data_IF_917943779323
#
_entry.id   IF_917943779323
#
_cell.length_a   1.000
_cell.length_b   1.000
_cell.length_c   1.000
_cell.angle_alpha   90.00
_cell.angle_beta   90.00
_cell.angle_gamma   90.00
#
_symmetry.space_group_name_H-M   'P 1'
#
loop_
_entity.id
_entity.type
_entity.pdbx_description
1 polymer ?
#
# COMPACT_ATOMS: atom_id res chain seq x y z
N UNK A 1 -15.27 -0.25 2.77
CA UNK A 1 -13.62 0.48 3.41
C UNK A 1 -13.27 -0.56 4.12
N UNK A 2 -11.80 -1.74 3.63
CA UNK A 2 -11.59 -2.76 4.03
C UNK A 2 -10.46 -2.15 5.11
N UNK A 3 -9.71 -3.17 6.10
CA UNK A 3 -8.61 -2.66 7.19
C UNK A 3 -7.46 -2.75 5.89
N UNK A 4 -7.15 -3.15 4.81
CA UNK A 4 -6.24 -3.08 4.35
C UNK A 4 -6.21 -2.18 3.30
N UNK A 5 -7.51 -0.84 2.77
CA UNK A 5 -7.25 0.30 2.40
C UNK A 5 -6.78 0.94 3.95
N UNK A 6 -7.53 0.83 4.78
CA UNK A 6 -6.71 1.82 5.88
C UNK A 6 -5.66 1.96 6.12
N UNK A 7 -4.53 0.46 6.54
CA UNK A 7 -3.00 0.69 6.17
C UNK A 7 -2.63 0.90 5.39
N UNK A 8 -2.83 0.88 3.97
CA UNK A 8 -2.52 1.62 3.03
C UNK A 8 -2.40 2.93 2.98
N UNK A 9 -3.77 3.28 3.75
CA UNK A 9 -4.07 4.89 3.26
C UNK A 9 -3.01 5.79 4.43
N UNK A 10 -2.97 4.90 5.90
CA UNK A 10 -1.79 5.26 6.86
C UNK A 10 -0.52 5.17 6.60
N UNK A 11 -0.13 4.36 5.67
CA UNK A 11 1.18 4.32 5.23
C UNK A 11 1.52 5.93 4.19
N UNK A 12 0.44 5.86 3.25
CA UNK A 12 0.23 7.31 2.14
C UNK A 12 0.25 8.58 3.06
N UNK A 13 -0.44 8.52 4.24
CA UNK A 13 -0.17 9.88 4.74
C UNK A 13 0.73 9.97 5.49
N UNK A 14 1.72 8.99 5.84
CA UNK A 14 2.96 8.91 6.12
C UNK A 14 4.17 9.24 5.29
N UNK A 15 3.82 9.32 3.76
CA UNK A 15 4.65 9.97 2.80
C UNK A 15 5.08 8.96 2.85
N UNK A 16 4.94 7.25 2.69
CA UNK A 16 5.62 6.35 2.09
C UNK A 16 4.72 5.74 0.82
N UNK A 17 6.06 5.66 -0.01
CA UNK A 17 5.32 5.16 -1.51
C UNK A 17 5.28 3.63 -1.94
N UNK A 18 3.94 3.85 -1.79
CA UNK A 18 2.99 2.60 -1.90
C UNK A 18 3.18 1.60 -3.01
N UNK A 19 3.62 2.45 -4.15
CA UNK A 19 3.78 1.64 -5.50
C UNK A 19 5.27 1.00 -5.49
N UNK A 20 5.97 1.40 -4.49
CA UNK A 20 7.27 0.78 -4.30
C UNK A 20 7.01 -0.34 -3.47
N UNK A 21 6.96 -1.55 -4.12
CA UNK A 21 6.64 -2.90 -3.17
C UNK A 21 7.68 -3.02 -2.03
N UNK A 22 9.07 -2.88 -2.30
CA UNK A 22 10.32 -3.45 -1.54
C UNK A 22 9.89 -2.18 -0.21
N UNK A 23 10.23 -1.13 -0.82
CA UNK A 23 9.79 0.04 0.46
C UNK A 23 8.49 0.26 1.31
N UNK A 24 7.30 -0.54 0.53
CA UNK A 24 6.39 -0.74 1.33
C UNK A 24 6.16 -2.07 2.35
N UNK A 25 6.48 -2.73 1.89
CA UNK A 25 6.74 -3.91 2.11
C UNK A 25 7.96 -3.73 3.41
N UNK A 26 8.89 -3.33 3.60
CA UNK A 26 9.70 -3.33 4.70
C UNK A 26 9.09 -2.03 5.74
N UNK A 27 8.39 -1.74 5.27
CA UNK A 27 8.42 -0.44 6.39
C UNK A 27 6.62 -0.98 6.56
N UNK A 28 5.74 -1.73 5.77
CA UNK A 28 4.89 -2.26 6.61
C UNK A 28 5.30 -3.63 7.83
N UNK A 29 5.95 -3.84 7.45
CA UNK A 29 6.67 -4.97 8.69
C UNK A 29 7.37 -4.27 10.01
N UNK A 30 8.33 -2.89 9.61
CA UNK A 30 8.42 -2.08 10.79
C UNK A 30 7.46 -1.51 11.61
N UNK A 31 6.30 -1.51 10.93
CA UNK A 31 5.09 -0.51 11.33
C UNK A 31 3.71 -1.26 11.79
N UNK A 32 4.15 -2.54 11.93
CA UNK A 32 3.03 -3.62 12.20
C UNK A 32 1.61 -3.36 11.33
N UNK A 33 1.87 -3.52 10.04
CA UNK A 33 0.79 -3.65 9.23
C UNK A 33 0.47 -4.63 8.65
N UNK A 34 0.15 -5.77 9.01
CA UNK A 34 -0.06 -6.90 8.82
C UNK A 34 -0.43 -7.25 7.52
N UNK A 35 -1.36 -6.66 7.32
CA UNK A 35 -2.70 -6.52 5.81
C UNK A 35 -1.43 -6.12 5.01
N UNK A 36 -1.09 -5.48 5.02
CA UNK A 36 -0.18 -4.53 3.91
C UNK A 36 1.07 -5.46 3.36
N UNK A 37 1.79 -5.94 4.60
CA UNK A 37 2.69 -6.88 4.51
C UNK A 37 2.48 -8.65 4.10
N UNK A 38 0.73 -8.76 4.15
CA UNK A 38 0.34 -10.20 3.71
C UNK A 38 -0.10 -10.15 2.28
N UNK A 39 -0.58 -8.91 2.19
CA UNK A 39 -0.91 -8.89 0.43
C UNK A 39 0.08 -8.58 -0.16
N UNK A 40 1.30 -8.12 -0.25
CA UNK A 40 2.73 -7.82 -0.80
C UNK A 40 3.43 -9.63 -0.84
N UNK A 41 3.14 -9.74 0.50
CA UNK A 41 3.90 -11.41 0.50
C UNK A 41 3.03 -12.43 -0.48
N UNK A 42 1.72 -12.34 -0.08
CA UNK A 42 0.61 -13.39 -1.15
C UNK A 42 0.91 -12.60 -2.95
N UNK A 43 1.08 -11.79 -3.20
CA UNK A 43 0.89 -11.31 -4.55
C UNK A 43 1.10 -10.05 -4.77
N UNK A 44 2.28 -9.64 -5.26
CA UNK A 44 2.49 -8.01 -5.34
C UNK A 44 2.42 -7.78 -6.71
N UNK A 45 1.93 -8.14 -7.61
CA UNK A 45 1.42 -7.74 -8.65
C UNK A 45 -0.36 -7.22 -8.11
N UNK A 46 -1.21 -8.33 -7.54
CA UNK A 46 -2.69 -8.58 -7.10
C UNK A 46 -2.37 -7.34 -6.42
N UNK A 47 -1.81 -6.84 -5.30
CA UNK A 47 -1.28 -5.83 -4.51
C UNK A 47 -1.31 -4.16 -5.20
N UNK A 48 -0.56 -4.40 -6.16
CA UNK A 48 -0.26 -3.28 -6.72
C UNK A 48 -1.63 -2.69 -7.71
N UNK A 49 -2.52 -3.55 -8.34
CA UNK A 49 -3.68 -3.53 -9.44
C UNK A 49 -4.85 -3.17 -7.96
N UNK A 50 -4.84 -3.78 -6.49
CA UNK A 50 -5.38 -3.30 -5.37
C UNK A 50 -5.18 -1.58 -5.19
N UNK A 51 -4.08 -1.45 -5.27
CA UNK A 51 -3.76 0.34 -4.63
C UNK A 51 -4.23 1.40 -6.51
N UNK A 52 -4.00 0.69 -7.02
CA UNK A 52 -4.27 1.28 -8.35
C UNK A 52 -5.92 1.30 -8.63
N UNK A 53 -6.76 0.61 -8.25
CA UNK A 53 -8.27 0.38 -7.84
C UNK A 53 -9.06 1.35 -7.33
N UNK A 54 -7.75 1.94 -5.93
CA UNK A 54 -8.34 2.64 -5.00
C UNK A 54 -7.77 3.82 -5.07
N UNK A 55 -6.57 4.20 -5.50
CA UNK A 55 -5.69 5.46 -5.59
C UNK A 55 -5.49 5.70 -6.87
N UNK A 56 -5.79 5.75 -8.29
CA UNK A 56 -5.20 5.71 -9.15
C UNK A 56 -6.33 6.69 -9.90
N UNK A 57 -7.00 7.27 -9.03
CA UNK A 57 -7.94 8.08 -9.47
C UNK A 57 -7.42 9.78 -8.95
N UNK A 58 -6.74 10.14 -7.64
CA UNK A 58 -6.21 10.90 -8.06
C UNK A 58 -5.22 11.20 -8.98
N UNK A 59 -5.19 12.60 -9.93
CA UNK A 59 -3.56 12.70 -10.45
C UNK A 59 -2.96 13.57 -9.52
N UNK A 60 -2.42 13.27 -9.15
CA UNK A 60 -0.53 13.75 -8.51
C UNK A 60 -0.42 14.77 -9.13
N UNK A 61 -0.89 16.29 -9.53
CA UNK A 61 -0.69 16.65 -10.23
C UNK A 61 0.34 17.49 -10.16
N UNK A 62 0.45 17.01 -11.44
CA UNK A 62 2.62 17.74 -12.04
C UNK A 62 2.40 19.54 -12.19
#
# INVERSE_FOLDING_TARGET
MSDLHIEISEMLEAGINIWDVEEALDIARKWNFPLVAGAIEHDATGYLQLVESWFDGEGVAA
#
